data_IF_425389082229
#
_entry.id   IF_425389082229
#
_cell.length_a   1.000
_cell.length_b   1.000
_cell.length_c   1.000
_cell.angle_alpha   90.00
_cell.angle_beta   90.00
_cell.angle_gamma   90.00
#
_symmetry.space_group_name_H-M   'P 1'
#
loop_
_entity.id
_entity.type
_entity.pdbx_description
1 polymer ?
#
# COMPACT_ATOMS: atom_id res chain seq x y z
N UNK A 1 6.56 -4.86 -17.27
CA UNK A 1 5.35 -3.93 -16.58
C UNK A 1 5.76 -2.64 -16.06
N UNK A 2 5.06 -1.58 -16.03
CA UNK A 2 5.24 -0.68 -15.25
C UNK A 2 5.31 -0.55 -13.50
N UNK A 3 6.43 -0.18 -13.41
CA UNK A 3 6.40 0.01 -11.74
C UNK A 3 5.87 1.36 -11.50
N UNK A 4 5.42 2.10 -10.89
CA UNK A 4 4.37 3.10 -9.89
C UNK A 4 4.97 3.08 -8.55
N UNK A 5 6.23 4.52 -8.72
CA UNK A 5 6.41 5.01 -7.42
C UNK A 5 5.36 6.06 -6.96
N UNK A 6 4.71 6.13 -5.53
CA UNK A 6 3.87 6.80 -5.23
C UNK A 6 3.78 7.61 -4.42
N UNK A 7 4.19 8.79 -4.01
CA UNK A 7 4.11 9.26 -2.33
C UNK A 7 2.74 8.87 -1.77
N UNK A 8 2.80 8.68 -0.75
CA UNK A 8 1.14 8.23 -0.17
C UNK A 8 0.98 9.70 0.69
N UNK A 9 -0.48 9.97 0.25
CA UNK A 9 -0.69 11.08 1.12
C UNK A 9 -1.86 11.23 2.57
N UNK A 10 -2.17 9.56 2.12
CA UNK A 10 -2.96 9.43 3.65
C UNK A 10 -3.68 7.88 3.27
N UNK A 11 -3.77 7.16 4.48
CA UNK A 11 -4.18 6.10 4.50
C UNK A 11 -4.95 6.32 5.42
N UNK A 12 -6.55 6.00 5.05
CA UNK A 12 -7.75 5.69 5.02
C UNK A 12 -8.42 5.19 5.71
N UNK A 13 -9.59 4.75 6.17
CA UNK A 13 -10.36 3.68 6.98
C UNK A 13 -10.14 3.37 8.55
N UNK A 14 -10.97 2.27 8.64
CA UNK A 14 -11.12 2.41 10.01
C UNK A 14 -9.55 2.68 10.91
N UNK A 15 -9.48 2.83 12.15
CA UNK A 15 -8.17 2.64 12.91
C UNK A 15 -7.73 1.84 13.30
N UNK A 16 -8.26 0.63 13.20
CA UNK A 16 -7.93 -0.65 13.29
C UNK A 16 -6.87 -1.10 11.91
N UNK A 17 -7.63 -0.56 11.07
CA UNK A 17 -7.53 -1.10 9.01
C UNK A 17 -6.00 -0.48 9.28
N UNK A 18 -6.11 1.24 10.06
CA UNK A 18 -4.66 1.73 9.60
C UNK A 18 -3.67 1.40 10.54
N UNK A 19 -3.78 1.24 11.22
CA UNK A 19 -2.79 0.67 12.27
C UNK A 19 -2.24 -0.41 11.42
N UNK A 20 -2.58 -1.16 11.09
CA UNK A 20 -2.44 -2.46 10.24
C UNK A 20 -1.55 -2.02 9.44
N UNK A 21 -2.15 -1.30 8.52
CA UNK A 21 -1.66 -1.04 6.90
C UNK A 21 -0.05 0.25 7.63
N UNK A 22 0.09 0.70 8.97
CA UNK A 22 1.16 1.65 8.85
C UNK A 22 2.39 0.52 10.01
N UNK A 23 2.32 -0.87 10.01
CA UNK A 23 3.32 -1.29 10.74
C UNK A 23 3.73 -2.27 9.44
N UNK A 24 2.88 -2.28 8.20
CA UNK A 24 3.49 -2.78 7.51
C UNK A 24 4.25 -2.10 6.50
N UNK A 25 4.30 -0.27 6.62
CA UNK A 25 5.10 0.50 6.29
C UNK A 25 4.45 1.39 5.53
N UNK A 26 3.10 1.37 5.13
CA UNK A 26 2.11 2.57 5.26
C UNK A 26 1.80 3.48 5.38
N UNK A 27 2.21 4.49 5.61
CA UNK A 27 2.57 5.76 6.20
C UNK A 27 2.73 6.95 5.55
N UNK A 28 1.97 7.90 5.74
CA UNK A 28 1.85 9.60 5.21
C UNK A 28 3.24 10.18 4.79
N UNK A 29 3.59 10.24 3.63
CA UNK A 29 4.73 10.74 3.52
C UNK A 29 5.43 9.84 2.93
N UNK A 30 5.33 8.44 2.95
CA UNK A 30 6.31 7.60 2.60
C UNK A 30 6.11 6.81 1.00
N UNK A 31 6.74 5.97 1.02
CA UNK A 31 6.61 5.57 -0.94
C UNK A 31 6.31 4.22 -0.95
N UNK A 32 5.29 3.89 -2.21
CA UNK A 32 5.17 2.86 -2.35
C UNK A 32 5.38 2.63 -3.99
N UNK A 33 5.17 1.04 -4.21
CA UNK A 33 5.65 0.77 -5.35
C UNK A 33 4.48 -0.46 -5.95
N UNK A 34 3.84 0.23 -7.07
CA UNK A 34 3.46 -1.19 -7.53
C UNK A 34 3.98 -1.83 -8.38
N UNK A 35 4.28 -3.20 -7.73
CA UNK A 35 4.96 -4.09 -8.68
C UNK A 35 4.47 -5.15 -9.63
N UNK A 36 2.92 -5.58 -9.22
CA UNK A 36 1.82 -6.68 -9.54
C UNK A 36 1.15 -6.65 -8.97
N UNK A 37 -0.21 -7.13 -9.68
CA UNK A 37 -1.80 -7.27 -9.11
C UNK A 37 -1.91 -8.87 -10.12
N UNK A 38 -2.24 -9.31 -8.80
CA UNK A 38 -2.74 -11.00 -9.24
C UNK A 38 -4.18 -11.31 -8.33
N UNK A 39 -4.90 -11.70 -9.12
CA UNK A 39 -6.06 -12.20 -8.53
C UNK A 39 -6.68 -11.03 -7.66
N UNK A 40 -6.95 -10.22 -7.89
CA UNK A 40 -7.52 -8.97 -6.84
C UNK A 40 -6.77 -8.66 -5.48
N UNK A 41 -5.51 -9.34 -5.63
CA UNK A 41 -4.33 -8.96 -4.76
C UNK A 41 -3.28 -7.91 -5.64
N UNK A 42 -2.53 -7.08 -4.97
CA UNK A 42 -2.06 -6.08 -5.29
C UNK A 42 -0.29 -5.90 -4.86
N UNK A 43 0.28 -6.13 -5.21
CA UNK A 43 1.94 -6.67 -4.72
C UNK A 43 2.25 -5.69 -4.86
N UNK A 44 2.53 -5.10 -3.64
CA UNK A 44 3.49 -3.25 -3.44
C UNK A 44 5.28 -3.76 -3.09
N UNK A 45 5.69 -2.85 -3.08
CA UNK A 45 7.05 -2.58 -2.22
C UNK A 45 7.02 -1.24 -1.68
N UNK A 46 7.17 -1.42 -0.72
CA UNK A 46 6.93 -0.19 0.92
C UNK A 46 8.15 -0.79 1.67
N UNK A 47 8.76 0.23 2.23
CA UNK A 47 10.63 -0.12 2.99
C UNK A 47 11.40 -1.03 2.84
N UNK A 48 11.34 -1.23 1.18
CA UNK A 48 12.48 -1.98 0.94
C UNK A 48 11.76 -3.69 1.42
N UNK A 49 10.50 -4.12 1.42
CA UNK A 49 9.97 -5.05 1.46
C UNK A 49 8.81 -5.23 0.87
N UNK A 50 8.91 -6.72 0.39
CA UNK A 50 7.39 -7.00 -1.06
C UNK A 50 5.94 -7.12 0.23
N UNK A 51 4.95 -6.67 -0.37
CA UNK A 51 3.76 -7.16 0.53
C UNK A 51 2.61 -7.27 -0.31
N UNK A 52 1.90 -8.49 0.05
CA UNK A 52 0.73 -8.63 -0.87
C UNK A 52 -0.54 -8.22 0.07
N UNK A 53 -1.37 -6.83 -0.65
CA UNK A 53 -2.27 -6.78 0.10
C UNK A 53 -3.86 -7.09 -0.88
N UNK A 54 -4.74 -7.00 -0.39
CA UNK A 54 -5.75 -6.98 -0.77
C UNK A 54 -6.24 -5.55 -1.39
N UNK A 55 -7.25 -5.57 -2.73
CA UNK A 55 -7.46 -4.28 -3.33
C UNK A 55 -8.86 -3.61 -2.58
N UNK A 56 -9.25 -4.41 -1.35
CA UNK A 56 -9.74 -3.34 -0.09
C UNK A 56 -8.97 -2.43 0.44
N UNK A 57 -8.03 -3.59 0.90
CA UNK A 57 -7.06 -2.55 1.90
C UNK A 57 -6.50 -1.55 0.78
N UNK A 58 -5.88 -2.02 -0.58
CA UNK A 58 -4.95 -0.92 -1.39
C UNK A 58 -5.88 -0.02 -1.36
N UNK A 59 -7.47 0.59 -1.61
CA UNK A 59 -7.95 1.53 -1.70
C UNK A 59 -8.20 2.06 -0.65
N UNK A 60 -7.40 2.68 0.53
CA UNK A 60 -7.66 2.76 1.40
C UNK A 60 -5.95 3.77 1.48
N UNK A 61 -5.31 3.35 0.38
CA UNK A 61 -4.08 4.37 0.44
C UNK A 61 -4.09 5.40 -0.72
N UNK A 62 -3.63 6.25 -0.19
CA UNK A 62 -4.30 7.69 -0.85
C UNK A 62 -2.70 8.26 -1.67
N UNK A 63 -2.58 8.03 -3.09
CA UNK A 63 -1.59 8.66 -3.43
C UNK A 63 -1.76 10.09 -4.28
#
# INVERSE_FOLDING_TARGET
MLFRSNVIKKVGGKEETRRFLENLGFVAGGTVTVVSEVNGNMIVNVKESRVAIGKDMANKIMV
#
